data_IF_211204836606
#
_entry.id   IF_211204836606
#
_cell.length_a   1.000
_cell.length_b   1.000
_cell.length_c   1.000
_cell.angle_alpha   90.00
_cell.angle_beta   90.00
_cell.angle_gamma   90.00
#
_symmetry.space_group_name_H-M   'P 1'
#
loop_
_entity.id
_entity.type
_entity.pdbx_description
1 polymer ?
#
# COMPACT_ATOMS: atom_id res chain seq x y z
N UNK A 1 21.54 -12.01 3.27
CA UNK A 1 21.03 -10.52 2.87
C UNK A 1 20.45 -10.07 3.64
N UNK A 2 20.62 -8.99 3.46
CA UNK A 2 20.04 -7.64 4.64
C UNK A 2 18.92 -6.88 3.83
N UNK A 3 18.05 -6.82 4.59
CA UNK A 3 16.60 -5.74 4.17
C UNK A 3 17.07 -4.49 4.16
N UNK A 4 16.15 -3.64 3.02
CA UNK A 4 16.33 -2.00 3.79
C UNK A 4 15.18 -1.98 4.73
N UNK A 5 15.29 -1.70 5.58
CA UNK A 5 14.40 -1.22 6.62
C UNK A 5 13.77 0.19 6.06
N UNK A 6 12.61 0.38 6.55
CA UNK A 6 12.06 1.77 5.98
C UNK A 6 10.93 1.62 7.45
N UNK A 7 10.61 2.79 7.44
CA UNK A 7 9.70 3.35 8.32
C UNK A 7 8.65 4.59 8.26
N UNK A 8 7.14 4.71 8.18
CA UNK A 8 6.19 5.96 7.57
C UNK A 8 6.46 6.98 8.40
N UNK A 9 7.16 8.14 7.74
CA UNK A 9 7.30 9.36 7.91
C UNK A 9 6.09 9.75 8.75
N UNK A 10 4.62 9.16 8.39
CA UNK A 10 3.66 9.99 8.95
C UNK A 10 2.97 9.53 10.27
N UNK A 11 3.95 7.87 10.95
CA UNK A 11 3.70 7.21 12.05
C UNK A 11 4.41 8.00 13.14
N UNK A 12 5.66 8.45 12.87
CA UNK A 12 6.47 8.65 13.66
C UNK A 12 6.28 10.12 14.33
N UNK A 13 7.14 10.57 15.31
CA UNK A 13 7.65 11.83 15.81
C UNK A 13 6.44 12.84 15.56
N UNK A 14 4.88 12.82 15.26
CA UNK A 14 3.98 13.46 15.40
C UNK A 14 3.88 15.00 15.97
N UNK A 15 4.85 15.33 16.66
CA UNK A 15 5.18 16.92 16.95
C UNK A 15 5.96 17.50 16.09
N UNK A 16 6.67 16.67 14.98
CA UNK A 16 7.70 17.21 14.18
C UNK A 16 7.09 17.43 12.69
N UNK A 17 7.45 18.21 11.43
CA UNK A 17 7.06 18.58 10.03
C UNK A 17 7.49 17.00 9.58
N UNK A 18 6.38 16.45 8.22
CA UNK A 18 7.34 14.95 7.63
C UNK A 18 8.32 15.50 7.42
N UNK A 19 8.95 16.46 5.89
CA UNK A 19 9.79 16.89 5.99
C UNK A 19 11.05 16.54 6.91
N UNK A 20 10.84 17.09 8.14
CA UNK A 20 12.47 17.05 9.29
C UNK A 20 12.14 15.39 9.16
N UNK A 21 11.08 14.77 9.47
CA UNK A 21 10.76 13.16 9.57
C UNK A 21 11.73 12.71 8.74
N UNK A 22 11.31 13.26 7.39
CA UNK A 22 12.02 12.13 6.33
C UNK A 22 13.66 12.10 6.50
N UNK A 23 14.16 13.18 6.93
CA UNK A 23 15.28 13.81 7.03
C UNK A 23 15.75 13.05 8.12
N UNK A 24 15.15 12.60 8.93
CA UNK A 24 15.82 11.67 10.26
C UNK A 24 15.65 10.73 10.04
N UNK A 25 15.07 10.26 9.65
CA UNK A 25 14.86 8.30 9.18
C UNK A 25 15.94 8.41 7.70
N UNK A 26 15.83 9.12 6.85
CA UNK A 26 17.45 9.39 6.26
C UNK A 26 18.91 9.20 6.77
N UNK A 27 18.75 10.23 7.65
CA UNK A 27 20.00 9.80 8.63
C UNK A 27 20.47 8.98 9.55
N UNK A 28 19.33 8.16 9.81
CA UNK A 28 19.13 7.02 10.73
C UNK A 28 19.13 5.67 9.58
N UNK A 29 19.53 6.40 8.41
CA UNK A 29 19.59 5.16 7.53
C UNK A 29 18.19 4.03 7.01
N UNK A 30 17.46 4.82 7.20
CA UNK A 30 15.98 4.18 7.13
C UNK A 30 15.54 4.99 5.24
N UNK A 31 14.58 3.83 5.14
CA UNK A 31 13.51 4.11 3.88
C UNK A 31 12.26 4.93 4.65
N UNK A 32 12.10 5.69 3.73
CA UNK A 32 10.96 6.70 4.26
C UNK A 32 9.59 6.06 3.28
N UNK A 33 8.68 5.96 3.79
CA UNK A 33 6.87 5.21 3.51
C UNK A 33 6.19 6.75 3.57
N UNK A 34 5.19 7.07 3.15
CA UNK A 34 4.18 8.49 2.37
C UNK A 34 2.91 7.97 2.42
N UNK A 35 1.34 7.96 3.07
CA UNK A 35 0.37 7.62 2.53
C UNK A 35 -0.19 8.83 2.25
N UNK A 36 -0.12 10.03 3.10
CA UNK A 36 -0.91 11.22 2.63
C UNK A 36 -0.12 12.10 1.77
N UNK A 37 0.51 11.88 0.65
CA UNK A 37 1.67 13.22 -0.01
C UNK A 37 0.51 14.07 -0.42
N UNK A 38 -0.36 14.02 -0.51
CA UNK A 38 -1.20 15.19 -1.00
C UNK A 38 -0.83 16.31 0.36
N UNK A 39 -0.84 16.58 1.35
CA UNK A 39 -0.82 17.11 2.42
C UNK A 39 0.19 17.37 2.77
N UNK A 40 1.58 17.13 1.75
CA UNK A 40 2.81 17.15 2.33
C UNK A 40 3.52 18.43 1.39
N UNK A 41 4.33 19.15 1.69
CA UNK A 41 5.41 20.13 0.46
C UNK A 41 6.11 19.04 -0.15
N UNK A 42 6.42 19.11 -1.35
CA UNK A 42 6.86 18.05 -2.24
C UNK A 42 8.30 18.65 -2.31
N UNK A 43 8.35 19.88 -2.57
CA UNK A 43 10.00 20.60 -2.70
C UNK A 43 10.38 20.63 -1.30
N UNK A 44 9.79 20.02 0.16
CA UNK A 44 10.17 20.18 0.89
C UNK A 44 11.04 18.70 1.52
N UNK A 45 10.37 17.57 0.58
CA UNK A 45 10.35 16.35 0.83
C UNK A 45 11.91 16.38 -0.17
N UNK A 46 11.62 16.34 -1.46
CA UNK A 46 12.71 16.50 -2.69
C UNK A 46 14.21 16.94 -1.68
N UNK A 47 14.43 18.13 -0.95
CA UNK A 47 15.22 18.55 -0.31
C UNK A 47 15.84 17.74 1.01
N UNK A 48 15.50 17.18 1.46
CA UNK A 48 15.64 15.93 2.07
C UNK A 48 16.73 14.80 1.91
N UNK A 49 16.95 14.37 0.69
CA UNK A 49 17.71 13.57 0.34
C UNK A 49 17.37 11.72 0.56
N UNK A 50 16.32 11.83 0.97
CA UNK A 50 15.48 10.53 1.57
C UNK A 50 15.20 9.91 0.68
N UNK A 51 15.30 8.72 0.90
CA UNK A 51 15.20 7.03 -0.07
C UNK A 51 13.63 6.98 0.47
N UNK A 52 12.77 7.54 -0.87
CA UNK A 52 11.07 7.16 -0.27
C UNK A 52 11.07 5.73 -1.06
N UNK A 53 10.21 4.66 -0.26
CA UNK A 53 10.63 3.57 -0.18
C UNK A 53 9.02 3.37 -0.95
N UNK A 54 8.30 3.92 -0.17
CA UNK A 54 6.66 3.22 -0.75
C UNK A 54 6.18 4.39 -0.60
N UNK A 55 5.06 4.95 -1.42
CA UNK A 55 4.02 5.87 -1.35
C UNK A 55 2.54 5.00 -1.98
N UNK A 56 1.72 6.05 -1.12
CA UNK A 56 0.25 5.78 -1.58
C UNK A 56 0.05 6.24 -3.41
N UNK A 57 -0.33 5.02 -3.68
CA UNK A 57 0.22 5.07 -5.27
C UNK A 57 -1.33 5.87 -6.04
N UNK A 58 -2.81 6.37 -5.40
CA UNK A 58 -3.66 7.19 -5.99
C UNK A 58 -4.53 7.67 -5.12
N UNK A 59 -5.18 8.72 -5.81
CA UNK A 59 -6.34 9.62 -5.05
C UNK A 59 -7.66 8.65 -4.48
N UNK A 60 -8.48 8.20 -5.44
CA UNK A 60 -9.50 7.97 -5.51
C UNK A 60 -9.76 6.68 -6.77
N UNK A 61 -11.21 6.18 -6.63
CA UNK A 61 -11.50 5.29 -7.64
C UNK A 61 -11.78 3.68 -6.72
N UNK A 62 -12.10 2.99 -7.73
CA UNK A 62 -12.30 1.57 -7.34
C UNK A 62 -11.83 0.35 -8.22
N UNK A 63 -11.91 -0.62 -7.63
CA UNK A 63 -11.38 -1.95 -8.66
C UNK A 63 -12.13 -2.49 -9.08
N UNK A 64 -13.55 -2.26 -8.73
CA UNK A 64 -14.75 -3.70 -8.58
C UNK A 64 -15.86 -3.29 -9.59
N UNK A 65 -15.79 -1.69 -10.36
CA UNK A 65 -16.68 -0.88 -10.89
C UNK A 65 -16.22 -0.20 -12.24
N UNK A 66 -17.00 0.00 -13.38
CA UNK A 66 -16.49 0.51 -14.53
C UNK A 66 -15.93 2.11 -13.80
N UNK A 67 -16.60 2.72 -13.37
CA UNK A 67 -16.72 4.46 -13.34
C UNK A 67 -15.17 4.37 -12.23
N UNK A 68 -15.33 3.79 -11.57
CA UNK A 68 -14.45 3.40 -9.93
C UNK A 68 -13.31 3.44 -10.96
N UNK A 69 -12.74 1.84 -11.51
CA UNK A 69 -11.89 1.86 -11.99
C UNK A 69 -11.16 2.73 -13.14
N UNK A 70 -11.79 3.61 -13.72
CA UNK A 70 -10.99 5.18 -14.75
C UNK A 70 -10.66 5.90 -13.85
N UNK A 71 -12.14 6.04 -12.71
CA UNK A 71 -10.92 7.34 -11.66
C UNK A 71 -10.02 6.85 -11.35
N UNK A 72 -9.59 5.39 -10.76
CA UNK A 72 -8.38 4.97 -10.33
C UNK A 72 -7.61 4.89 -11.35
N UNK A 73 -7.60 5.00 -11.93
CA UNK A 73 -6.76 4.96 -13.37
C UNK A 73 -6.00 6.18 -13.73
N UNK A 74 -6.75 7.49 -13.53
CA UNK A 74 -6.51 8.88 -13.57
C UNK A 74 -5.60 9.42 -12.36
N UNK A 75 -6.48 8.94 -11.43
CA UNK A 75 -5.42 9.32 -10.43
C UNK A 75 -3.85 8.52 -9.41
N UNK A 76 -4.05 7.19 -10.39
CA UNK A 76 -3.20 6.92 -10.22
C UNK A 76 -1.89 7.18 -10.93
N UNK A 77 -2.26 7.61 -12.05
CA UNK A 77 -1.51 7.86 -13.20
C UNK A 77 -0.58 9.21 -12.77
N UNK A 78 -1.61 10.33 -12.37
CA UNK A 78 -0.90 11.26 -11.36
C UNK A 78 -0.13 11.09 -10.48
N UNK A 79 0.02 10.18 -9.37
CA UNK A 79 0.18 10.12 -8.28
C UNK A 79 2.03 8.99 -8.70
N UNK A 80 1.64 8.62 -9.68
CA UNK A 80 2.77 8.01 -10.48
C UNK A 80 3.54 9.09 -10.76
N UNK A 81 3.47 9.99 -11.33
CA UNK A 81 4.30 11.22 -11.89
C UNK A 81 4.66 11.81 -10.66
N UNK A 82 4.15 12.31 -9.76
CA UNK A 82 4.45 12.40 -8.00
C UNK A 82 5.73 11.42 -7.62
N UNK A 83 5.08 10.19 -7.75
CA UNK A 83 6.07 9.41 -6.98
C UNK A 83 7.53 9.23 -7.72
N UNK A 84 7.40 9.60 -9.34
CA UNK A 84 8.92 9.68 -10.46
C UNK A 84 9.55 10.99 -9.54
N UNK A 85 8.80 12.06 -9.69
CA UNK A 85 9.40 13.30 -9.55
C UNK A 85 10.13 13.31 -7.82
N UNK A 86 9.64 12.62 -6.69
CA UNK A 86 10.21 12.01 -5.43
C UNK A 86 11.22 11.00 -5.37
N UNK A 87 11.10 10.06 -6.56
CA UNK A 87 11.79 8.86 -6.71
C UNK A 87 11.20 7.56 -6.16
N UNK A 88 10.45 7.76 -5.97
CA UNK A 88 9.88 6.45 -4.95
C UNK A 88 9.79 5.30 -5.36
N UNK A 89 10.49 4.41 -4.60
CA UNK A 89 10.39 2.62 -5.20
C UNK A 89 9.09 1.97 -5.53
N UNK A 90 8.32 2.05 -5.33
CA UNK A 90 6.30 1.31 -5.11
C UNK A 90 5.51 2.22 -4.87
N UNK A 91 4.58 2.06 -5.39
CA UNK A 91 3.12 3.20 -5.12
C UNK A 91 1.67 1.61 -4.87
N UNK A 92 1.52 2.09 -3.61
CA UNK A 92 0.02 1.33 -2.99
C UNK A 92 -1.34 1.85 -3.82
N UNK A 93 -1.71 -0.02 -3.59
CA UNK A 93 -2.96 0.07 -4.09
C UNK A 93 -3.95 -0.40 -2.81
N UNK A 94 -5.29 -0.47 -3.26
CA UNK A 94 -6.38 -0.70 -2.11
C UNK A 94 -7.41 -1.43 -3.17
N UNK A 95 -8.58 -1.90 -2.81
CA UNK A 95 -9.43 -2.64 -3.40
C UNK A 95 -10.44 -1.19 -3.89
N UNK A 96 -9.90 0.27 -2.75
CA UNK A 96 -10.95 0.99 -2.65
C UNK A 96 -10.51 2.20 -2.93
N UNK A 97 -10.98 3.88 -3.12
CA UNK A 97 -10.77 4.85 -2.57
C UNK A 97 -10.79 4.90 -1.11
N UNK A 98 -9.79 5.42 -0.38
CA UNK A 98 -9.47 5.94 0.96
C UNK A 98 -10.18 7.39 1.74
N UNK A 99 -10.91 7.33 2.24
CA UNK A 99 -11.04 9.03 2.94
C UNK A 99 -10.44 8.93 4.27
N UNK A 100 -11.37 10.13 5.61
CA UNK A 100 -10.45 10.43 6.46
C UNK A 100 -10.32 9.38 7.22
N UNK A 101 -9.15 9.22 7.99
CA UNK A 101 -9.04 8.00 8.94
C UNK A 101 -9.00 6.56 8.05
N UNK A 102 -8.30 6.76 6.48
CA UNK A 102 -8.20 5.33 5.78
C UNK A 102 -9.75 4.36 5.49
N UNK A 103 -10.59 4.99 5.85
CA UNK A 103 -11.85 4.67 5.60
C UNK A 103 -12.32 4.60 4.28
N UNK A 104 -12.60 3.25 3.79
CA UNK A 104 -13.29 3.02 2.02
C UNK A 104 -14.16 4.14 2.11
N UNK A 105 -14.41 5.26 0.70
CA UNK A 105 -15.31 6.04 1.01
C UNK A 105 -17.11 5.37 -0.01
N UNK A 106 -16.25 4.13 -0.55
CA UNK A 106 -16.97 3.42 -1.11
C UNK A 106 -17.22 1.98 0.05
N UNK A 107 -18.36 1.56 0.95
CA UNK A 107 -18.16 0.86 1.67
C UNK A 107 -19.26 -0.56 0.71
N UNK A 108 -18.26 -1.61 0.64
CA UNK A 108 -19.21 -2.86 -0.14
C UNK A 108 -19.55 -3.97 1.21
N UNK A 109 -20.71 -4.50 1.02
CA UNK A 109 -21.14 -5.40 2.45
C UNK A 109 -20.39 -6.71 1.77
N UNK A 110 -20.02 -7.12 0.62
CA UNK A 110 -19.90 -8.34 -0.34
C UNK A 110 -19.25 -8.11 -1.65
N UNK A 111 -18.27 -8.63 -2.03
CA UNK A 111 -17.76 -8.39 -3.26
C UNK A 111 -18.48 -10.00 -4.41
N UNK A 112 -19.20 -8.79 -5.22
CA UNK A 112 -19.92 -10.13 -6.12
C UNK A 112 -19.08 -10.69 -6.93
N UNK A 113 -19.39 -11.93 -7.42
CA UNK A 113 -18.51 -12.52 -8.99
C UNK A 113 -17.93 -11.51 -9.76
N UNK A 114 -19.11 -10.71 -10.21
CA UNK A 114 -18.56 -10.09 -11.55
C UNK A 114 -17.35 -8.47 -11.19
N UNK A 115 -17.27 -8.27 -10.08
CA UNK A 115 -16.59 -7.33 -9.26
C UNK A 115 -14.99 -8.04 -9.40
N UNK A 116 -15.12 -9.40 -9.01
CA UNK A 116 -13.28 -10.00 -9.32
C UNK A 116 -13.33 -9.77 -10.50
N UNK A 117 -13.81 -10.36 -11.57
CA UNK A 117 -13.22 -10.27 -13.35
C UNK A 117 -12.72 -8.63 -13.51
N UNK A 118 -14.03 -7.49 -12.98
CA UNK A 118 -13.57 -6.35 -13.14
C UNK A 118 -12.34 -6.13 -12.34
N UNK A 119 -12.14 -6.22 -10.84
CA UNK A 119 -10.79 -5.76 -10.58
C UNK A 119 -9.68 -6.39 -11.22
N UNK A 120 -9.53 -7.71 -11.57
CA UNK A 120 -8.71 -8.48 -12.58
C UNK A 120 -8.32 -7.60 -14.04
N UNK A 121 -9.26 -7.16 -14.40
CA UNK A 121 -9.17 -6.25 -15.98
C UNK A 121 -8.71 -4.97 -15.60
N UNK A 122 -9.12 -4.17 -14.38
CA UNK A 122 -8.56 -3.23 -14.24
C UNK A 122 -7.28 -3.02 -13.61
N UNK A 123 -6.58 -3.77 -12.79
CA UNK A 123 -5.42 -4.16 -12.54
C UNK A 123 -4.34 -4.70 -13.42
N UNK A 124 -4.65 -5.39 -14.97
CA UNK A 124 -4.30 -5.10 -15.88
C UNK A 124 -4.04 -3.69 -16.96
N UNK A 125 -4.92 -3.19 -16.65
CA UNK A 125 -5.03 -1.60 -16.78
C UNK A 125 -3.93 -0.60 -16.40
N UNK A 126 -4.05 -1.12 -14.53
CA UNK A 126 -2.86 -0.22 -14.09
C UNK A 126 -1.50 -1.20 -14.24
N UNK A 127 -1.52 -2.25 -15.09
CA UNK A 127 0.26 -2.73 -15.21
C UNK A 127 0.60 -2.17 -16.07
N UNK A 128 -0.37 -2.03 -17.64
CA UNK A 128 -0.14 -1.27 -19.12
C UNK A 128 0.25 0.37 -18.48
N UNK A 129 -0.68 1.23 -17.83
CA UNK A 129 0.07 2.36 -17.00
C UNK A 129 0.96 2.37 -16.49
N UNK A 130 1.20 1.31 -15.64
CA UNK A 130 2.97 1.36 -14.88
C UNK A 130 3.77 1.47 -15.63
N UNK A 131 3.89 0.50 -16.57
CA UNK A 131 4.66 -0.15 -17.94
C UNK A 131 5.01 1.26 -18.63
N UNK A 132 4.00 1.87 -18.94
CA UNK A 132 4.47 3.49 -19.51
C UNK A 132 4.92 4.40 -18.67
N UNK A 133 4.99 4.73 -17.61
CA UNK A 133 4.96 5.46 -16.74
C UNK A 133 6.53 5.06 -15.92
N UNK A 134 6.57 3.88 -16.48
CA UNK A 134 8.02 3.24 -15.50
C UNK A 134 7.97 3.14 -13.83
N UNK A 135 6.51 2.62 -13.34
CA UNK A 135 6.69 2.69 -12.02
C UNK A 135 6.41 0.89 -11.95
N UNK A 136 5.96 0.94 -10.65
CA UNK A 136 5.60 -0.44 -10.13
C UNK A 136 4.58 -0.51 -8.70
N UNK A 137 3.62 -1.03 -8.66
CA UNK A 137 2.53 -0.82 -8.07
C UNK A 137 2.64 -2.18 -6.95
N UNK A 138 1.96 -1.87 -5.65
CA UNK A 138 1.54 -2.89 -5.01
C UNK A 138 0.15 -2.99 -4.45
N UNK A 139 -0.40 -4.05 -4.57
CA UNK A 139 -1.77 -4.58 -3.98
C UNK A 139 -1.69 -4.90 -2.23
N UNK A 140 -2.37 -4.04 -1.67
CA UNK A 140 -2.72 -4.15 0.29
C UNK A 140 -4.40 -4.50 0.30
N UNK A 141 -4.29 -5.12 0.80
CA UNK A 141 -5.61 -5.61 2.21
C UNK A 141 -5.59 -5.00 3.08
N UNK A 142 -6.42 -4.62 3.48
CA UNK A 142 -6.80 -3.68 4.70
C UNK A 142 -8.05 -4.38 5.84
N UNK A 143 -7.32 -4.83 6.80
CA UNK A 143 -8.50 -5.28 7.76
C UNK A 143 -10.07 -4.76 8.00
N UNK A 144 -10.91 -5.44 8.10
CA UNK A 144 -12.28 -5.04 8.05
C UNK A 144 -12.93 -4.66 9.68
N UNK A 145 -12.00 -4.86 10.60
CA UNK A 145 -12.16 -4.62 11.96
C UNK A 145 -11.90 -2.76 11.93
N UNK A 146 -11.04 -2.21 11.22
CA UNK A 146 -10.85 -0.87 11.28
C UNK A 146 -11.30 -0.13 10.35
N UNK A 147 -11.10 -1.17 8.51
CA UNK A 147 -11.26 -0.93 7.56
C UNK A 147 -12.51 -1.30 7.39
N UNK A 148 -13.68 -0.83 7.45
CA UNK A 148 -15.19 -1.89 7.44
C UNK A 148 -16.00 -1.78 6.10
N UNK A 149 -16.33 -2.53 5.11
CA UNK A 149 -16.32 -1.85 3.86
C UNK A 149 -15.63 -2.61 2.95
N UNK A 150 -14.30 -2.03 3.38
CA UNK A 150 -12.79 -2.54 2.11
C UNK A 150 -13.57 -3.65 1.78
N UNK A 151 -13.17 -4.06 0.20
CA UNK A 151 -13.35 -4.99 -0.62
C UNK A 151 -11.78 -5.12 -0.91
N UNK A 152 -11.75 -6.89 -1.31
CA UNK A 152 -10.79 -7.46 -1.31
C UNK A 152 -9.84 -7.50 -0.30
N UNK A 153 -10.66 -7.48 1.11
CA UNK A 153 -9.56 -7.46 2.51
C UNK A 153 -9.46 -8.09 2.67
N UNK A 154 -9.06 -9.40 2.26
CA UNK A 154 -7.88 -10.61 2.85
C UNK A 154 -6.67 -10.83 2.11
N UNK A 155 -5.70 -11.09 2.53
CA UNK A 155 -4.71 -11.28 2.00
C UNK A 155 -4.70 -12.79 1.47
N UNK A 156 -5.64 -13.79 1.21
CA UNK A 156 -6.37 -14.80 0.08
C UNK A 156 -6.73 -14.27 -1.24
N UNK A 157 -7.43 -12.60 -0.85
CA UNK A 157 -8.23 -11.80 -1.96
C UNK A 157 -6.83 -11.21 -2.39
N UNK A 158 -6.26 -10.56 -2.04
CA UNK A 158 -4.85 -9.84 -2.92
C UNK A 158 -3.86 -11.20 -3.32
N UNK A 159 -3.58 -12.36 -2.71
CA UNK A 159 -2.85 -12.98 -3.82
C UNK A 159 -3.39 -13.67 -4.77
N UNK A 160 -4.77 -13.74 -4.54
CA UNK A 160 -5.40 -14.66 -5.84
C UNK A 160 -5.88 -13.77 -7.28
N UNK A 161 -5.72 -12.07 -6.82
CA UNK A 161 -5.83 -11.31 -7.70
C UNK A 161 -4.54 -11.19 -8.64
N UNK A 162 -3.77 -10.89 -7.60
CA UNK A 162 -2.16 -10.76 -7.90
C UNK A 162 -1.31 -12.03 -8.94
N UNK A 163 -1.32 -12.76 -8.27
CA UNK A 163 -0.91 -13.98 -8.55
C UNK A 163 -2.46 -14.71 -9.92
N UNK A 164 -3.14 -14.22 -10.33
CA UNK A 164 -3.78 -14.30 -11.53
C UNK A 164 -3.47 -13.13 -12.77
N UNK A 165 -3.21 -12.12 -12.22
CA UNK A 165 -2.54 -11.03 -13.20
C UNK A 165 -0.64 -11.43 -13.55
N UNK A 166 -0.54 -11.63 -12.42
CA UNK A 166 1.21 -12.11 -12.80
C UNK A 166 1.75 -11.48 -13.60
N UNK A 167 2.41 -10.20 -13.36
CA UNK A 167 2.73 -9.06 -14.01
C UNK A 167 4.00 -8.17 -13.03
N UNK A 168 5.14 -8.08 -13.61
CA UNK A 168 6.24 -7.42 -13.04
C UNK A 168 6.14 -6.01 -12.60
N UNK A 169 4.82 -5.18 -13.41
CA UNK A 169 4.68 -4.33 -12.54
C UNK A 169 3.60 -3.86 -11.10
N UNK A 170 3.10 -5.22 -10.88
CA UNK A 170 2.13 -5.23 -9.78
C UNK A 170 3.14 -6.43 -8.65
N UNK A 171 2.54 -5.90 -7.80
CA UNK A 171 3.46 -7.02 -6.26
C UNK A 171 2.58 -7.18 -5.02
N UNK A 172 2.49 -7.61 -4.31
CA UNK A 172 2.10 -7.67 -2.76
C UNK A 172 2.74 -6.57 -2.29
N UNK A 173 1.87 -5.78 -1.75
CA UNK A 173 2.20 -5.14 -0.31
C UNK A 173 1.67 -6.22 0.84
N UNK A 174 2.37 -7.23 1.22
CA UNK A 174 1.69 -7.79 2.77
C UNK A 174 2.10 -6.87 3.92
N UNK A 175 0.73 -6.41 4.58
CA UNK A 175 0.89 -5.76 5.70
C UNK A 175 0.74 -7.05 7.11
N UNK A 176 1.80 -7.32 7.53
CA UNK A 176 1.02 -8.79 8.94
C UNK A 176 0.42 -8.28 9.87
N UNK A 177 0.10 -6.88 9.83
CA UNK A 177 -0.65 -6.36 10.57
C UNK A 177 -1.82 -6.55 10.33
N UNK A 178 -2.21 -6.33 9.13
CA UNK A 178 -3.71 -6.30 8.70
C UNK A 178 -4.03 -7.99 7.96
N UNK A 179 -2.81 -8.60 7.59
CA UNK A 179 -3.63 -10.14 8.15
C UNK A 179 -3.67 -10.90 9.28
N UNK A 180 -2.88 -10.63 10.51
CA UNK A 180 -3.06 -10.74 11.52
C UNK A 180 -4.56 -10.88 12.18
N UNK A 181 -4.70 -9.23 11.93
CA UNK A 181 -6.11 -8.74 12.73
C UNK A 181 -7.44 -9.68 11.74
N UNK A 182 -7.25 -10.06 10.51
CA UNK A 182 -8.07 -10.21 9.72
C UNK A 182 -8.10 -11.84 9.50
N UNK A 183 -6.92 -12.54 9.61
CA UNK A 183 -6.59 -14.19 8.90
C UNK A 183 -6.15 -14.72 9.84
N UNK A 184 -5.05 -14.38 10.86
CA UNK A 184 -4.07 -14.68 11.58
C UNK A 184 -2.96 -15.86 10.73
N UNK A 185 -2.49 -16.60 10.77
CA UNK A 185 -1.83 -17.81 9.94
C UNK A 185 -0.72 -17.13 9.69
N UNK A 186 -0.39 -16.50 10.23
CA UNK A 186 0.89 -15.03 9.05
C UNK A 186 1.75 -15.90 8.16
N UNK A 187 2.59 -17.01 8.82
CA UNK A 187 3.84 -17.34 8.20
C UNK A 187 2.69 -18.42 7.05
N UNK A 188 2.01 -19.06 6.76
CA UNK A 188 1.82 -19.80 6.11
C UNK A 188 1.13 -18.59 4.57
N UNK A 189 0.21 -17.62 5.16
CA UNK A 189 0.29 -16.79 3.99
C UNK A 189 1.36 -15.88 3.55
N UNK A 190 2.35 -15.74 4.46
CA UNK A 190 3.74 -15.21 3.89
C UNK A 190 4.44 -16.18 2.87
N UNK A 191 4.34 -17.31 3.21
CA UNK A 191 5.02 -18.23 2.63
C UNK A 191 3.80 -18.60 1.10
N UNK A 192 2.90 -18.94 1.01
CA UNK A 192 1.71 -18.37 -0.13
C UNK A 192 2.28 -17.22 -1.23
N UNK A 193 2.57 -15.83 -0.19
CA UNK A 193 2.38 -14.86 -0.93
C UNK A 193 4.41 -14.35 -1.37
N UNK A 194 4.79 -15.07 -1.03
CA UNK A 194 6.45 -14.85 -1.50
C UNK A 194 6.95 -14.81 -3.07
N UNK A 195 6.37 -15.47 -3.92
CA UNK A 195 6.63 -15.07 -5.21
C UNK A 195 6.32 -14.01 -5.91
N UNK A 196 5.24 -13.38 -5.26
CA UNK A 196 4.52 -11.96 -5.78
C UNK A 196 4.89 -10.69 -4.47
N UNK A 197 5.48 -11.20 -3.55
CA UNK A 197 5.89 -9.76 -2.34
C UNK A 197 6.75 -8.99 -2.87
N UNK A 198 6.21 -7.67 -2.82
CA UNK A 198 7.08 -6.65 -3.36
C UNK A 198 7.44 -5.75 -2.21
N UNK A 199 6.60 -5.75 -1.42
CA UNK A 199 7.05 -5.15 0.02
C UNK A 199 6.47 -5.75 1.57
N UNK A 200 6.87 -6.08 2.78
CA UNK A 200 6.14 -6.43 3.16
C UNK A 200 6.64 -5.33 4.74
N UNK A 201 5.30 -5.25 5.42
CA UNK A 201 4.55 -3.80 6.33
C UNK A 201 4.56 -4.87 7.61
N UNK A 202 5.22 -4.23 8.85
CA UNK A 202 5.30 -4.47 9.99
C UNK A 202 4.51 -4.01 11.22
N UNK A 203 3.71 -3.93 11.98
CA UNK A 203 3.80 -3.49 13.07
C UNK A 203 3.13 -4.83 14.23
N UNK A 204 2.95 -4.22 15.52
CA UNK A 204 1.97 -5.14 15.99
C UNK A 204 0.90 -5.18 16.50
N UNK A 205 0.57 -6.06 16.80
CA UNK A 205 -1.06 -6.73 17.21
C UNK A 205 -0.83 -7.10 18.59
N UNK A 206 -2.58 -6.11 19.22
CA UNK A 206 -3.33 -5.19 19.05
C UNK A 206 -2.59 -3.85 18.92
N UNK A 207 -3.01 -3.14 18.80
CA UNK A 207 -2.30 -1.49 18.95
C UNK A 207 -1.90 -1.05 17.61
N UNK A 208 -1.26 -1.37 16.97
CA UNK A 208 -0.21 -1.07 15.54
C UNK A 208 0.48 -0.51 16.35
N UNK A 209 1.13 -0.35 17.07
CA UNK A 209 2.44 0.41 18.06
C UNK A 209 4.00 -0.73 17.38
N UNK A 210 4.80 -0.18 18.18
CA UNK A 210 6.09 -1.25 17.49
C UNK A 210 6.22 -2.60 18.12
N UNK A 211 6.58 -3.31 16.95
CA UNK A 211 6.63 -5.00 16.93
C UNK A 211 7.56 -5.08 18.55
N UNK A 212 7.04 -5.93 19.44
CA UNK A 212 7.49 -6.12 20.30
C UNK A 212 6.40 -5.81 21.36
N UNK A 213 5.60 -5.22 20.83
CA UNK A 213 4.59 -4.78 21.90
C UNK A 213 3.81 -5.65 22.22
N UNK A 214 3.27 -6.37 21.58
CA UNK A 214 1.78 -7.17 21.15
C UNK A 214 2.03 -8.49 21.30
N UNK A 215 1.48 -9.61 20.94
CA UNK A 215 1.10 -11.03 20.56
C UNK A 215 1.73 -11.65 19.44
N UNK A 216 2.70 -10.71 18.60
CA UNK A 216 3.04 -10.97 17.41
C UNK A 216 4.51 -11.53 18.01
N UNK A 217 4.91 -12.65 17.65
CA UNK A 217 6.76 -12.93 17.80
C UNK A 217 7.93 -12.04 17.13
N UNK A 218 7.90 -10.71 17.40
CA UNK A 218 9.17 -10.35 17.11
C UNK A 218 10.25 -10.39 17.32
N UNK A 219 11.21 -10.94 16.16
CA UNK A 219 12.48 -11.08 17.35
C UNK A 219 13.82 -9.80 17.17
#
# INVERSE_FOLDING_TARGET
>A
MTFQLAACAEMLWLDKPVPWRAARLHEMGFGVGLWNWPDWDLKALERTGATFTIMNGYLEGCLADETGADLLLASARETARVGKRLGVQRLNLHGTGLGDHGLPIQHLDHVAPGMWIRARDTLHRICDMAEEEGVQFTLENLNLREHPGCPFNSTTDVLNLVSTVDRPQLRINLDLYHTQIGEGDVIRHAEACLPWIGEVQVADNPGRCEPGTGEMNWP
#
